data_IF_473160102502
#
_entry.id   IF_473160102502
#
_cell.length_a   1.000
_cell.length_b   1.000
_cell.length_c   1.000
_cell.angle_alpha   90.00
_cell.angle_beta   90.00
_cell.angle_gamma   90.00
#
_symmetry.space_group_name_H-M   'P 1'
#
loop_
_entity.id
_entity.type
_entity.pdbx_description
1 polymer ?
#
# COMPACT_ATOMS: atom_id res chain seq x y z
N UNK A 1 19.56 -7.54 0.65
CA UNK A 1 18.41 -7.22 1.10
C UNK A 1 18.72 -6.05 1.08
N UNK A 2 18.01 -5.23 0.12
CA UNK A 2 17.85 -3.10 -0.14
C UNK A 2 17.01 -2.61 1.10
N UNK A 3 18.51 -2.03 1.79
CA UNK A 3 18.00 -1.19 2.95
C UNK A 3 16.90 -0.15 2.56
N UNK A 4 16.00 -0.10 3.31
CA UNK A 4 15.00 0.77 3.64
C UNK A 4 15.19 1.70 4.13
N UNK A 5 15.47 3.03 3.52
CA UNK A 5 16.38 4.20 4.18
C UNK A 5 15.34 5.05 4.25
N UNK A 6 14.01 5.14 3.90
CA UNK A 6 13.28 6.01 3.83
C UNK A 6 11.67 5.04 3.83
N UNK A 7 10.72 5.49 4.71
CA UNK A 7 9.78 4.64 5.20
C UNK A 7 8.46 5.72 5.29
N UNK A 8 6.69 4.92 4.85
CA UNK A 8 5.78 5.54 4.96
C UNK A 8 5.15 4.10 5.65
N UNK A 9 4.32 4.63 6.12
CA UNK A 9 3.30 3.28 7.14
C UNK A 9 2.04 3.86 7.16
N UNK A 10 1.11 2.98 6.45
CA UNK A 10 -0.77 3.29 6.45
C UNK A 10 -1.16 2.17 7.14
N UNK A 11 -2.02 2.68 8.18
CA UNK A 11 -2.99 1.90 8.88
C UNK A 11 -4.35 2.60 8.42
N UNK A 12 -4.79 1.18 8.00
CA UNK A 12 -6.45 1.07 7.56
C UNK A 12 -7.49 0.52 8.60
N UNK A 13 -8.20 1.19 9.53
CA UNK A 13 -9.12 0.64 10.52
C UNK A 13 -10.98 1.30 9.67
N UNK A 14 -11.43 -0.22 10.28
CA UNK A 14 -13.33 -0.02 9.90
C UNK A 14 -13.18 0.11 8.42
N UNK A 15 -12.76 -0.75 7.92
CA UNK A 15 -12.34 -1.13 6.48
C UNK A 15 -12.34 -2.44 5.98
N UNK A 16 -13.02 -3.59 4.91
CA UNK A 16 -13.15 -4.62 4.61
C UNK A 16 -11.52 -5.07 4.09
N UNK A 17 -10.93 -5.91 5.21
CA UNK A 17 -10.12 -5.96 5.23
C UNK A 17 -9.02 -7.02 4.28
N UNK A 18 -10.27 -8.24 3.72
CA UNK A 18 -10.51 -9.06 2.69
C UNK A 18 -10.15 -8.44 1.32
N UNK A 19 -10.42 -7.59 1.07
CA UNK A 19 -11.27 -6.44 -0.09
C UNK A 19 -9.42 -5.85 -0.11
N UNK A 20 -9.06 -5.28 0.45
CA UNK A 20 -7.61 -4.37 0.94
C UNK A 20 -6.44 -5.02 0.52
N UNK A 21 -6.35 -6.18 1.14
CA UNK A 21 -5.31 -7.47 1.22
C UNK A 21 -5.45 -8.06 0.10
N UNK A 22 -6.65 -8.19 -0.84
CA UNK A 22 -6.31 -9.13 -2.42
C UNK A 22 -6.22 -7.81 -3.19
N UNK A 23 -6.68 -6.32 -2.85
CA UNK A 23 -6.40 -5.90 -3.52
C UNK A 23 -4.77 -5.62 -3.67
N UNK A 24 -4.04 -5.45 -2.76
CA UNK A 24 -2.73 -5.00 -2.72
C UNK A 24 -2.02 -6.26 -2.98
N UNK A 25 -2.36 -6.98 -2.32
CA UNK A 25 -1.08 -8.20 -2.75
C UNK A 25 -1.02 -8.88 -4.51
N UNK A 26 -1.94 -8.33 -5.30
CA UNK A 26 -1.94 -8.07 -6.65
C UNK A 26 -1.16 -7.07 -6.87
N UNK A 27 -0.99 -5.75 -6.54
CA UNK A 27 -0.01 -4.11 -6.76
C UNK A 27 0.88 -4.86 -5.98
N UNK A 28 0.88 -5.65 -5.14
CA UNK A 28 2.61 -5.47 -4.65
C UNK A 28 3.55 -5.68 -5.59
N UNK A 29 3.29 -7.03 -6.60
CA UNK A 29 4.57 -7.13 -7.47
C UNK A 29 4.94 -6.16 -8.59
N UNK A 30 4.07 -5.48 -8.62
CA UNK A 30 4.04 -3.90 -9.57
C UNK A 30 4.47 -2.92 -8.88
N UNK A 31 4.47 -3.32 -7.78
CA UNK A 31 5.07 -1.71 -6.76
C UNK A 31 6.40 -1.85 -5.93
N UNK A 32 7.41 -3.47 -6.51
CA UNK A 32 8.53 -3.54 -6.37
C UNK A 32 9.37 -3.56 -7.20
N UNK A 33 10.43 -2.47 -7.12
CA UNK A 33 11.49 -2.80 -8.10
C UNK A 33 12.65 -2.55 -6.81
N UNK A 34 13.80 -2.18 -7.62
CA UNK A 34 15.30 -2.08 -7.20
C UNK A 34 15.13 -1.01 -5.65
N UNK A 35 15.22 -0.09 -6.20
CA UNK A 35 14.87 1.14 -4.81
C UNK A 35 13.64 1.52 -4.26
N UNK A 36 12.93 0.67 -4.18
CA UNK A 36 11.55 0.11 -2.92
C UNK A 36 10.92 -0.52 -3.25
N UNK A 37 10.22 -1.03 -2.31
CA UNK A 37 8.49 -1.85 -2.45
C UNK A 37 7.41 -1.45 -1.57
N UNK A 38 6.22 -2.13 -2.03
CA UNK A 38 5.35 -2.03 -0.87
C UNK A 38 5.11 -3.44 0.01
N UNK A 39 4.38 -3.41 0.92
CA UNK A 39 4.32 -4.60 1.26
C UNK A 39 2.86 -4.38 2.59
N UNK A 40 2.38 -5.79 2.45
CA UNK A 40 1.03 -5.57 3.29
C UNK A 40 1.06 -6.44 4.27
N UNK A 41 0.51 -6.17 5.14
CA UNK A 41 0.12 -7.28 6.66
C UNK A 41 -1.22 -6.44 7.09
N UNK A 42 -1.98 -7.90 8.00
CA UNK A 42 -3.28 -7.89 8.46
C UNK A 42 -3.47 -8.10 9.88
N UNK A 43 -3.87 -7.05 10.83
CA UNK A 43 -3.87 -8.23 12.59
C UNK A 43 -5.66 -7.43 12.94
N UNK A 44 -5.92 -7.95 13.98
CA UNK A 44 -6.91 -7.64 14.44
C UNK A 44 -7.59 -6.12 14.52
N UNK A 45 -6.66 -5.18 14.35
CA UNK A 45 -7.03 -3.78 14.11
C UNK A 45 -7.24 -3.46 12.97
N UNK A 46 -7.01 -3.78 11.44
CA UNK A 46 -6.99 -3.61 10.66
C UNK A 46 -6.05 -4.05 9.76
N UNK A 47 -5.31 -3.28 8.34
CA UNK A 47 -4.35 -3.43 7.58
C UNK A 47 -3.55 -2.53 7.62
N UNK A 48 -2.10 -2.99 7.71
CA UNK A 48 -0.98 -2.17 8.09
C UNK A 48 -0.41 -2.68 5.89
N UNK A 49 -0.30 -1.03 5.47
CA UNK A 49 0.80 -0.93 4.19
C UNK A 49 1.65 -0.28 4.56
N UNK A 50 3.00 -0.85 4.68
CA UNK A 50 4.36 -0.21 4.85
C UNK A 50 4.79 0.10 3.34
N UNK A 51 5.53 0.96 2.87
CA UNK A 51 6.29 1.31 1.74
C UNK A 51 7.55 1.46 2.22
N UNK A 52 8.24 1.45 1.49
CA UNK A 52 9.90 1.45 1.65
C UNK A 52 10.67 1.58 0.71
N UNK A 53 11.56 2.65 0.74
CA UNK A 53 12.58 2.83 -0.44
C UNK A 53 14.19 3.44 -0.14
N UNK A 54 14.76 3.33 -0.59
CA UNK A 54 16.44 3.92 -0.75
C UNK A 54 16.41 5.74 -0.94
N UNK A 55 15.52 6.00 -2.02
CA UNK A 55 15.74 7.54 -1.73
C UNK A 55 14.47 8.30 -1.81
N UNK A 56 14.50 9.36 -1.65
CA UNK A 56 12.58 9.88 -1.24
C UNK A 56 12.07 10.46 -3.10
N UNK A 57 12.83 10.28 -3.65
CA UNK A 57 11.45 10.24 -4.87
C UNK A 57 11.42 8.77 -5.01
N UNK A 58 11.58 7.64 -5.18
CA UNK A 58 11.15 6.28 -4.80
C UNK A 58 9.96 6.13 -4.11
N UNK A 59 9.89 7.25 -2.65
CA UNK A 59 9.44 6.79 -1.44
C UNK A 59 8.25 7.68 -2.19
N UNK A 60 7.77 9.09 -2.30
CA UNK A 60 7.16 9.75 -2.97
C UNK A 60 6.34 8.90 -4.15
N UNK A 61 7.25 8.26 -5.43
CA UNK A 61 6.53 7.63 -6.25
C UNK A 61 5.49 6.51 -5.43
N UNK A 62 5.74 5.54 -4.78
CA UNK A 62 5.32 4.58 -4.06
C UNK A 62 4.03 4.90 -3.12
N UNK A 63 3.97 6.14 -2.62
CA UNK A 63 3.72 6.70 -1.61
C UNK A 63 1.91 6.70 -2.76
N UNK A 64 2.41 7.79 -3.54
CA UNK A 64 1.10 8.51 -4.86
C UNK A 64 0.61 7.05 -5.30
N UNK A 65 1.31 5.95 -5.72
CA UNK A 65 0.54 4.93 -6.18
C UNK A 65 -0.04 4.12 -4.98
N UNK A 66 -0.21 3.73 -3.78
CA UNK A 66 -0.59 3.71 -2.83
C UNK A 66 -1.87 4.29 -2.90
N UNK A 67 -1.39 5.36 -2.53
CA UNK A 67 -3.03 7.14 -2.16
C UNK A 67 -3.88 6.52 -3.50
N UNK A 68 -3.37 6.09 -4.78
CA UNK A 68 -4.18 6.11 -5.93
C UNK A 68 -4.96 4.90 -5.76
N UNK A 69 -4.20 4.11 -5.83
CA UNK A 69 -4.96 2.38 -5.26
C UNK A 69 -6.39 2.66 -4.18
N UNK A 70 -5.81 3.04 -3.22
CA UNK A 70 -7.02 3.03 -2.66
C UNK A 70 -7.81 4.48 -2.68
N UNK A 71 -7.99 5.23 -2.84
CA UNK A 71 -8.89 6.07 -3.31
C UNK A 71 -9.94 5.21 -4.61
N UNK A 72 -9.12 4.59 -5.72
CA UNK A 72 -10.11 3.99 -6.80
C UNK A 72 -10.75 2.49 -5.67
N UNK A 73 -10.21 1.96 -5.05
CA UNK A 73 -10.84 0.94 -4.27
C UNK A 73 -11.85 1.52 -3.74
N UNK A 74 -11.62 2.53 -2.76
CA UNK A 74 -12.67 3.32 -2.03
C UNK A 74 -13.81 3.84 -2.85
N UNK A 75 -13.58 4.61 -3.92
CA UNK A 75 -14.57 5.17 -5.16
C UNK A 75 -15.93 4.18 -5.23
N UNK A 76 -14.68 3.04 -5.96
CA UNK A 76 -15.44 1.54 -6.67
C UNK A 76 -16.27 1.38 -5.49
N UNK A 77 -16.07 1.12 -4.29
CA UNK A 77 -17.26 0.51 -2.99
C UNK A 77 -17.93 1.48 -3.04
N UNK A 78 -17.87 2.79 -3.02
CA UNK A 78 -18.98 3.56 -2.86
C UNK A 78 -20.48 3.32 -4.21
N UNK A 79 -19.74 3.52 -5.12
CA UNK A 79 -20.44 3.10 -6.65
C UNK A 79 -21.17 2.13 -6.68
N UNK A 80 -20.63 1.38 -5.87
CA UNK A 80 -21.52 -0.12 -5.64
C UNK A 80 -22.48 -0.33 -4.54
N UNK A 81 -22.58 0.58 -3.90
CA UNK A 81 -23.48 0.70 -2.37
C UNK A 81 -24.57 1.68 -3.40
#
# INVERSE_FOLDING_TARGET
MSECLFRAVFSLRDTDKDLIIKSFKTLEREMRFSRGFVSIGADDDGVTIVVCARDLSSLRSLVNGVMKSLYLIFEAVNLGA
#
